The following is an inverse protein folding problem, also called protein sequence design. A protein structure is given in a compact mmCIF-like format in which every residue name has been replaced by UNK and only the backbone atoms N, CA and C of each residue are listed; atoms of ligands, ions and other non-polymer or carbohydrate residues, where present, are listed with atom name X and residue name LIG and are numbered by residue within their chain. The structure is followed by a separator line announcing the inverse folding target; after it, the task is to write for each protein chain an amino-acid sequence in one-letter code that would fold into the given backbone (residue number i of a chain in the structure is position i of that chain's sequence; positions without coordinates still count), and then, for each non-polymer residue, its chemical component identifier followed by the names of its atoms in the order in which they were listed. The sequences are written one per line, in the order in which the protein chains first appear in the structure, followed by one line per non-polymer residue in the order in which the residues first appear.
data_IF_975463779074
#
_entry.id   IF_975463779074
#
_cell.length_a   1.000
_cell.length_b   1.000
_cell.length_c   1.000
_cell.angle_alpha   90.00
_cell.angle_beta   90.00
_cell.angle_gamma   90.00
#
_symmetry.space_group_name_H-M   'P 1'
#
loop_
_entity.id
_entity.type
_entity.pdbx_description
1 polymer ?
#
# COMPACT_ATOMS: atom_id res chain seq x y z
N UNK A 1 9.90 -1.44 -6.46
CA UNK A 1 8.41 -1.27 -5.94
C UNK A 1 7.82 -1.64 -5.02
N UNK A 2 7.10 -1.12 -4.08
CA UNK A 2 6.40 -1.18 -2.89
C UNK A 2 6.42 -2.29 -2.47
N UNK A 3 7.50 -3.02 -2.24
CA UNK A 3 7.10 -4.52 -1.66
C UNK A 3 7.33 -4.67 0.21
N UNK A 4 7.24 -3.93 0.42
CA UNK A 4 7.56 -3.41 2.23
C UNK A 4 7.22 -2.60 2.89
N UNK A 5 5.84 -2.23 3.67
CA UNK A 5 5.68 -1.28 4.68
C UNK A 5 5.76 -1.24 6.14
N UNK A 6 5.52 -0.52 7.12
CA UNK A 6 5.14 -0.77 8.16
C UNK A 6 4.08 0.52 8.81
N UNK A 7 3.10 -0.36 8.99
CA UNK A 7 2.00 -0.38 10.06
C UNK A 7 1.94 0.09 11.56
N UNK A 8 1.90 1.06 11.89
CA UNK A 8 2.02 1.13 13.50
C UNK A 8 0.95 1.90 14.13
N UNK A 9 -0.01 2.94 13.25
CA UNK A 9 -0.98 2.72 14.05
C UNK A 9 -2.16 2.48 14.61
N UNK A 10 -2.53 2.95 16.21
CA UNK A 10 -3.59 2.04 16.26
C UNK A 10 -4.88 2.23 15.90
N UNK A 11 -5.97 0.86 16.11
CA UNK A 11 -6.96 0.92 15.53
C UNK A 11 -7.92 1.97 15.26
N UNK A 12 -7.94 2.53 16.66
CA UNK A 12 -8.73 3.71 17.02
C UNK A 12 -8.44 4.74 16.18
N UNK A 13 -6.97 5.55 15.70
CA UNK A 13 -6.45 6.38 15.57
C UNK A 13 -6.86 6.36 13.99
N UNK A 14 -6.91 4.77 13.10
CA UNK A 14 -7.18 4.72 11.84
C UNK A 14 -8.73 4.94 11.68
N UNK A 15 -9.96 4.23 12.47
CA UNK A 15 -11.23 4.60 12.68
C UNK A 15 -11.31 5.98 12.69
N UNK A 16 -10.84 6.87 13.72
CA UNK A 16 -10.92 8.32 13.62
C UNK A 16 -10.31 9.04 12.50
N UNK A 17 -9.38 8.44 11.73
CA UNK A 17 -8.95 9.23 10.86
C UNK A 17 -9.84 9.55 9.51
N UNK A 18 -10.24 8.08 9.14
CA UNK A 18 -10.88 7.78 8.18
C UNK A 18 -12.69 7.87 8.19
N UNK A 19 -13.39 8.41 9.66
CA UNK A 19 -14.32 8.25 9.92
C UNK A 19 -15.15 6.80 9.73
N UNK A 20 -14.37 5.40 9.84
CA UNK A 20 -14.86 4.45 9.36
C UNK A 20 -15.12 3.03 10.28
N UNK A 21 -15.96 2.57 10.44
CA UNK A 21 -16.37 1.29 11.48
C UNK A 21 -15.47 0.26 10.78
N UNK A 22 -14.80 -0.32 12.16
CA UNK A 22 -13.54 -1.39 12.03
C UNK A 22 -14.40 -3.02 11.52
N UNK A 23 -13.92 -3.74 11.13
CA UNK A 23 -14.82 -4.84 10.85
C UNK A 23 -13.56 -5.93 12.22
N UNK A 24 -13.79 -6.62 12.67
CA UNK A 24 -13.31 -7.90 13.94
C UNK A 24 -11.97 -8.21 14.00
N UNK A 25 -11.35 -8.21 12.19
CA UNK A 25 -10.45 -9.76 12.48
C UNK A 25 -9.23 -8.38 12.11
N UNK A 26 -8.70 -7.07 12.10
CA UNK A 26 -8.24 -6.55 12.18
C UNK A 26 -6.64 -6.89 12.11
N UNK A 27 -5.23 -6.65 11.44
CA UNK A 27 -4.02 -7.39 12.04
C UNK A 27 -3.48 -6.29 13.13
N UNK A 28 -2.61 -7.20 13.94
CA UNK A 28 -2.02 -6.28 15.22
C UNK A 28 -1.36 -5.43 14.85
N UNK A 29 -1.65 -4.60 15.58
CA UNK A 29 -0.13 -3.65 15.50
C UNK A 29 0.29 -3.20 16.75
N UNK A 30 1.64 -2.55 16.71
CA UNK A 30 2.12 -2.47 15.71
C UNK A 30 3.25 -3.26 14.83
N UNK A 31 2.84 -2.90 13.43
CA UNK A 31 3.78 -3.97 12.47
C UNK A 31 5.07 -3.19 11.79
N UNK A 32 6.49 -3.55 12.39
CA UNK A 32 6.97 -2.16 11.34
C UNK A 32 7.96 -3.15 10.53
N UNK A 33 7.11 -4.38 9.64
CA UNK A 33 7.72 -5.08 9.01
C UNK A 33 6.62 -5.92 8.10
N UNK A 34 5.95 -5.31 7.69
CA UNK A 34 4.33 -5.29 6.82
C UNK A 34 5.12 -6.53 5.28
N UNK A 35 5.24 -7.16 4.93
CA UNK A 35 5.48 -8.28 3.95
C UNK A 35 4.24 -8.62 3.24
N UNK A 36 4.78 -8.52 1.78
CA UNK A 36 3.63 -9.44 1.07
C UNK A 36 2.65 -10.52 1.37
N UNK A 37 1.49 -11.17 1.20
CA UNK A 37 0.77 -12.01 1.27
C UNK A 37 -0.03 -12.32 2.87
N UNK A 38 0.60 -11.04 4.02
CA UNK A 38 -0.36 -11.07 5.05
C UNK A 38 -2.00 -10.42 4.92
N UNK A 39 -2.12 -10.52 5.59
CA UNK A 39 -3.62 -9.25 5.77
C UNK A 39 -2.86 -7.96 6.25
N UNK A 40 -3.56 -6.83 5.90
CA UNK A 40 -3.10 -5.35 5.96
C UNK A 40 -4.78 -4.66 6.28
N UNK A 41 -4.60 -3.47 6.84
CA UNK A 41 -5.12 -2.61 7.03
C UNK A 41 -5.94 -1.65 5.30
N UNK A 42 -7.18 -2.06 5.23
CA UNK A 42 -7.78 -1.18 4.09
C UNK A 42 -8.80 -0.33 4.84
N UNK A 43 -9.01 1.16 3.62
CA UNK A 43 -10.35 1.44 4.07
C UNK A 43 -11.44 1.37 2.71
N UNK A 44 -12.40 0.94 2.59
CA UNK A 44 -13.17 0.60 1.69
C UNK A 44 -14.61 1.69 1.79
N UNK A 45 -15.25 1.95 0.73
CA UNK A 45 -16.57 3.06 1.52
C UNK A 45 -17.83 1.79 0.17
N UNK A 46 -18.62 2.23 1.10
CA UNK A 46 -20.14 1.64 0.27
C UNK A 46 -21.57 2.08 0.80
N UNK A 47 -22.07 2.59 -0.02
CA UNK A 47 -23.10 3.33 0.47
C UNK A 47 -23.48 4.53 1.34
N UNK A 48 -22.39 5.19 1.43
CA UNK A 48 -21.47 6.24 2.08
C UNK A 48 -20.70 5.87 3.50
N UNK A 49 -21.02 4.85 4.16
CA UNK A 49 -20.26 4.26 5.12
C UNK A 49 -18.94 3.41 4.58
N UNK A 50 -17.88 4.21 5.56
CA UNK A 50 -16.60 3.69 5.65
C UNK A 50 -16.13 2.70 6.58
N UNK A 51 -15.37 1.52 6.03
CA UNK A 51 -15.25 0.31 6.61
C UNK A 51 -13.59 0.01 6.65
N UNK A 52 -13.54 0.15 8.07
CA UNK A 52 -11.71 -0.03 7.81
C UNK A 52 -11.80 -1.91 8.32
N UNK A 53 -11.15 -2.58 7.27
CA UNK A 53 -11.00 -4.06 7.53
C UNK A 53 -9.93 -4.85 6.54
N UNK A 54 -9.60 -5.95 6.90
CA UNK A 54 -8.64 -6.55 6.42
C UNK A 54 -8.64 -6.79 4.93
N UNK A 55 -7.34 -7.18 4.17
CA UNK A 55 -7.23 -7.89 3.12
C UNK A 55 -6.20 -8.07 3.15
N UNK A 56 -6.23 -9.44 2.15
CA UNK A 56 -4.66 -10.27 1.95
C UNK A 56 -3.59 -9.36 0.88
N UNK A 57 -2.75 -8.50 1.55
CA UNK A 57 -1.73 -7.59 0.36
C UNK A 57 -1.21 -8.72 -0.79
N UNK A 58 -1.82 -8.59 -1.76
CA UNK A 58 -1.66 -9.51 -3.37
C UNK A 58 -2.58 -10.20 -3.92
N UNK A 59 -3.44 -9.46 -4.86
CA UNK A 59 -4.23 -9.12 -5.51
C UNK A 59 -4.39 -10.36 -6.45
N UNK A 60 -5.43 -11.49 -6.29
CA UNK A 60 -5.35 -12.62 -6.87
C UNK A 60 -6.26 -12.21 -7.63
N UNK A 61 -5.90 -12.24 -9.19
CA UNK A 61 -7.28 -12.39 -10.44
C UNK A 61 -8.20 -13.65 -10.16
N UNK A 62 -9.62 -13.08 -10.95
CA UNK A 62 -10.74 -14.40 -10.40
C UNK A 62 -10.67 -15.72 -11.17
N UNK A 63 -9.32 -15.54 -12.48
CA UNK A 63 -8.92 -16.99 -13.25
C UNK A 63 -7.80 -17.68 -12.87
N UNK A 64 -7.38 -17.25 -11.05
CA UNK A 64 -6.86 -18.37 -10.86
C UNK A 64 -7.27 -19.27 -9.84
N UNK A 65 -6.80 -20.10 -10.04
CA UNK A 65 -7.47 -21.52 -9.74
C UNK A 65 -6.97 -22.12 -8.09
N UNK A 66 -5.87 -21.17 -7.60
CA UNK A 66 -5.57 -21.03 -6.28
C UNK A 66 -4.61 -19.95 -6.48
N UNK A 67 -4.61 -19.45 -4.75
CA UNK A 67 -3.78 -18.55 -4.73
C UNK A 67 -2.26 -18.14 -5.15
N UNK A 68 -1.81 -18.97 -5.40
CA UNK A 68 -0.40 -18.96 -5.97
C UNK A 68 -0.19 -19.49 -7.11
N UNK A 69 -1.28 -19.32 -8.14
CA UNK A 69 -1.50 -19.56 -9.68
C UNK A 69 -0.86 -19.17 -10.86
N UNK A 70 -0.70 -18.06 -10.26
CA UNK A 70 0.60 -17.36 -10.88
C UNK A 70 1.48 -16.12 -10.29
N UNK A 71 1.84 -14.97 -10.92
CA UNK A 71 2.23 -14.14 -10.24
C UNK A 71 2.03 -13.48 -9.18
N UNK A 72 2.84 -13.16 -8.22
CA UNK A 72 2.29 -12.61 -7.15
C UNK A 72 2.67 -10.70 -7.12
N UNK A 73 0.98 -10.53 -7.43
CA UNK A 73 0.83 -9.22 -7.80
C UNK A 73 0.05 -8.10 -6.64
N UNK A 74 1.37 -7.80 -5.80
CA UNK A 74 1.51 -6.58 -4.92
C UNK A 74 1.09 -5.78 -5.28
N UNK A 75 0.84 -4.73 -6.49
CA UNK A 75 1.46 -3.42 -6.73
C UNK A 75 0.73 -3.46 -8.18
N UNK A 76 -0.28 -2.79 -8.67
CA UNK A 76 -0.89 -1.82 -9.72
C UNK A 76 -0.60 -0.74 -10.36
N UNK A 77 0.12 -0.85 -11.83
CA UNK A 77 0.65 0.61 -12.43
C UNK A 77 -0.52 1.28 -12.66
N UNK A 78 -0.57 3.06 -12.29
CA UNK A 78 -1.22 3.56 -12.92
C UNK A 78 -1.57 3.93 -14.26
N UNK A 79 -0.79 3.60 -14.99
CA UNK A 79 0.01 4.33 -16.66
C UNK A 79 -1.86 3.15 -16.83
N UNK A 80 -1.24 1.69 -16.31
CA UNK A 80 -1.98 0.73 -17.29
C UNK A 80 -2.95 -0.16 -16.69
N UNK A 81 -3.71 0.24 -15.28
CA UNK A 81 -4.56 -0.23 -14.58
C UNK A 81 -5.74 -0.52 -15.14
N UNK A 82 -6.02 0.50 -15.84
CA UNK A 82 -7.35 0.65 -16.03
C UNK A 82 -8.03 -0.38 -17.75
N UNK A 83 -6.23 -0.84 -18.42
CA UNK A 83 -6.35 -2.26 -19.30
C UNK A 83 -6.16 -3.32 -18.93
N UNK A 84 -5.61 -3.32 -17.97
CA UNK A 84 -4.95 -4.65 -17.54
C UNK A 84 -5.68 -6.08 -17.39
N UNK A 85 -6.27 -6.50 -17.67
CA UNK A 85 -7.45 -7.72 -17.59
C UNK A 85 -7.18 -7.99 -15.76
N UNK A 86 -6.14 -8.20 -15.25
CA UNK A 86 -6.18 -8.12 -14.21
C UNK A 86 -6.86 -7.54 -12.87
N UNK A 87 -6.78 -5.73 -13.48
CA UNK A 87 -7.14 -4.63 -12.79
C UNK A 87 -8.07 -3.95 -12.72
N UNK A 88 -8.50 -4.46 -13.71
CA UNK A 88 -9.17 -2.99 -14.93
C UNK A 88 -10.88 -2.90 -14.20
N UNK A 89 -11.65 -3.89 -13.69
CA UNK A 89 -12.40 -3.90 -13.45
C UNK A 89 -12.65 -3.82 -11.72
N UNK A 90 -10.89 -3.82 -10.91
CA UNK A 90 -10.82 -3.17 -9.68
C UNK A 90 -11.10 -1.80 -9.60
N UNK A 91 -10.17 -1.80 -10.51
CA UNK A 91 -9.64 -0.03 -10.88
C UNK A 91 -11.01 1.02 -10.88
N UNK A 92 -11.95 0.17 -11.45
CA UNK A 92 -13.29 0.86 -11.82
C UNK A 92 -14.22 1.08 -10.81
N UNK A 93 -14.30 -0.36 -9.89
CA UNK A 93 -15.18 -0.43 -8.99
C UNK A 93 -15.00 -1.07 -7.63
N UNK A 94 -13.94 -1.27 -7.34
CA UNK A 94 -13.29 -1.65 -6.03
C UNK A 94 -11.95 -0.84 -5.62
N UNK A 95 -12.14 0.16 -5.57
CA UNK A 95 -10.90 0.92 -4.84
C UNK A 95 -10.93 0.94 -3.34
N UNK A 96 -9.69 0.85 -2.20
CA UNK A 96 -9.60 0.82 -1.61
C UNK A 96 -8.18 2.16 -0.83
N UNK A 97 -8.26 2.95 0.43
CA UNK A 97 -7.52 3.24 0.92
C UNK A 97 -6.58 2.12 1.79
N UNK A 98 -4.75 2.74 1.78
CA UNK A 98 -4.23 2.02 2.78
C UNK A 98 -3.47 2.48 3.42
N UNK A 99 -3.60 2.79 4.82
CA UNK A 99 -3.14 3.58 5.72
C UNK A 99 -1.70 2.64 6.03
N UNK A 100 -0.83 3.48 6.49
CA UNK A 100 0.62 3.00 6.47
C UNK A 100 1.49 4.45 7.66
N UNK A 101 2.13 3.99 8.18
CA UNK A 101 3.35 4.90 8.48
C UNK A 101 4.58 5.17 7.61
N UNK A 102 4.63 4.03 7.10
CA UNK A 102 5.82 4.22 5.68
C UNK A 102 6.15 3.15 5.18
N UNK A 103 7.05 3.09 4.14
CA UNK A 103 7.73 2.16 3.05
C UNK A 103 8.94 2.25 2.85
N UNK A 104 9.62 0.66 2.98
CA UNK A 104 11.21 0.55 2.89
C UNK A 104 11.37 0.68 0.62
N UNK A 105 12.04 0.59 0.77
CA UNK A 105 12.24 0.90 -0.45
C UNK A 105 14.13 0.47 -0.61
N UNK A 106 14.61 0.02 -1.60
CA UNK A 106 16.23 -0.60 -1.58
C UNK A 106 16.74 0.30 -3.25
N UNK A 107 17.62 1.14 -2.89
CA UNK A 107 18.46 1.61 -3.70
C UNK A 107 19.42 0.10 -4.09
N UNK A 108 19.06 0.23 -5.22
CA UNK A 108 20.61 -1.56 -5.87
C UNK A 108 21.36 -0.56 -6.77
N UNK A 109 22.61 -0.85 -6.00
CA UNK A 109 24.16 -0.11 -7.18
C UNK A 109 24.51 -2.00 -7.19
N UNK A 110 25.34 -2.09 -9.27
CA UNK A 110 25.70 -2.99 -9.37
C UNK A 110 26.82 -3.58 -8.50
N UNK A 111 26.75 -5.07 -7.75
CA UNK A 111 28.11 -5.34 -7.13
C UNK A 111 28.07 -5.06 -5.53
N UNK A 112 27.01 -4.32 -5.08
CA UNK A 112 26.58 -4.11 -3.67
C UNK A 112 25.30 -4.60 -3.30
N UNK A 113 25.74 -4.81 -1.72
CA UNK A 113 24.25 -5.54 -0.87
C UNK A 113 23.15 -3.95 -0.85
N UNK A 114 22.01 -4.45 -1.14
CA UNK A 114 20.80 -3.47 -1.35
C UNK A 114 20.60 -2.75 -0.98
N UNK A 115 20.77 -1.49 -0.81
CA UNK A 115 20.65 -0.57 0.68
C UNK A 115 19.19 -0.33 1.33
N UNK A 116 18.86 -0.53 2.23
CA UNK A 116 17.16 -0.30 2.43
C UNK A 116 17.00 1.32 3.11
N UNK A 117 16.20 1.68 2.30
CA UNK A 117 15.35 3.31 2.94
C UNK A 117 13.91 2.76 3.34
N UNK A 118 13.51 3.70 4.53
CA UNK A 118 12.27 4.31 5.15
C UNK A 118 12.26 5.58 4.41
N UNK A 119 10.93 5.27 3.86
CA UNK A 119 10.30 6.41 3.44
C UNK A 119 9.12 7.07 4.22
N UNK A 120 8.81 8.33 4.38
CA UNK A 120 7.46 8.56 5.54
C UNK A 120 7.18 9.86 4.60
N UNK A 121 6.02 10.54 5.10
CA UNK A 121 5.61 11.74 5.01
C UNK A 121 7.18 13.05 5.52
N UNK A 122 7.08 14.10 4.69
CA UNK A 122 8.02 15.11 5.80
C UNK A 122 7.60 15.79 6.97
N UNK A 123 6.07 15.60 7.00
CA UNK A 123 5.22 16.59 8.02
C UNK A 123 4.93 15.40 8.98
N UNK A 124 4.99 14.45 8.96
CA UNK A 124 5.41 13.58 10.17
C UNK A 124 3.76 12.66 9.88
N UNK A 125 3.03 12.93 9.49
CA UNK A 125 1.49 12.37 9.34
C UNK A 125 1.41 10.75 8.46
N UNK A 126 0.68 9.99 9.08
CA UNK A 126 0.62 9.13 8.26
C UNK A 126 0.47 8.82 6.85
N UNK A 127 1.48 8.06 6.04
CA UNK A 127 0.54 7.64 4.45
C UNK A 127 -0.39 7.02 3.81
N UNK A 128 -1.15 7.48 2.96
CA UNK A 128 -2.24 6.89 2.86
C UNK A 128 -2.43 6.39 1.06
N UNK A 129 -2.24 4.98 0.85
CA UNK A 129 -1.96 4.73 -0.06
C UNK A 129 -3.06 4.54 -1.46
N UNK A 130 -3.10 4.96 -2.31
CA UNK A 130 -4.15 4.41 -3.38
C UNK A 130 -3.70 2.78 -3.45
N UNK A 131 -5.41 2.26 -2.90
CA UNK A 131 -5.03 0.57 -3.85
C UNK A 131 -6.54 -0.18 -4.44
N UNK A 132 -6.61 -1.45 -4.94
CA UNK A 132 -7.39 -1.53 -5.66
C UNK A 132 -7.81 -3.28 -5.13
N UNK A 133 -8.92 -3.35 -4.69
CA UNK A 133 -9.27 -5.05 -4.08
C UNK A 133 -10.35 -5.11 -4.95
N UNK A 134 -10.28 -6.69 -4.68
CA UNK A 134 -11.62 -7.85 -5.27
C UNK A 134 -11.50 -9.09 -4.47
N UNK A 135 -12.68 -9.87 -3.70
CA UNK A 135 -12.95 -11.11 -4.01
C UNK A 135 -12.51 -12.10 -4.72
N UNK A 136 -12.09 -12.65 -4.22
CA UNK A 136 -11.25 -14.30 -4.97
C UNK A 136 -11.79 -15.54 -4.68
N UNK A 137 -12.76 -16.34 -5.29
CA UNK A 137 -13.54 -17.45 -4.55
C UNK A 137 -13.03 -18.85 -5.63
N UNK A 138 -12.71 -20.14 -5.02
CA UNK A 138 -12.40 -21.00 -5.64
C UNK A 138 -12.65 -22.67 -4.96
N UNK A 139 -14.09 -22.80 -5.12
CA UNK A 139 -14.62 -24.03 -4.70
C UNK A 139 -14.82 -23.13 -3.23
N UNK A 140 -14.40 -23.76 -2.10
CA UNK A 140 -14.63 -23.47 -0.47
C UNK A 140 -13.64 -22.25 -0.27
N UNK A 141 -12.94 -22.09 -0.94
CA UNK A 141 -11.98 -20.86 -0.38
C UNK A 141 -12.13 -19.70 -0.77
N UNK A 142 -12.51 -18.54 0.10
CA UNK A 142 -12.56 -16.86 -0.26
C UNK A 142 -11.63 -16.01 0.49
N UNK A 143 -10.46 -15.16 -0.46
CA UNK A 143 -9.94 -14.12 0.51
C UNK A 143 -10.44 -12.74 -0.32
N UNK A 144 -10.31 -11.66 -0.12
CA UNK A 144 -10.68 -10.79 0.26
C UNK A 144 -8.82 -10.49 -0.20
N UNK A 145 -8.50 -9.72 -1.29
CA UNK A 145 -6.94 -9.63 -1.44
C UNK A 145 -7.24 -7.99 -1.99
N UNK A 146 -5.74 -7.35 -1.95
CA UNK A 146 -5.51 -6.14 -2.65
C UNK A 146 -3.80 -6.04 -3.49
N UNK A 147 -4.18 -4.80 -4.07
CA UNK A 147 -2.64 -4.38 -4.41
C UNK A 147 -2.65 -2.96 -4.69
N UNK A 148 -1.50 -2.29 -3.81
CA UNK A 148 -1.16 -0.64 -4.03
C UNK A 148 -1.00 -0.32 -5.59
N UNK A 149 -1.62 0.18 -5.57
CA UNK A 149 -0.98 1.96 -7.23
C UNK A 149 -0.29 2.08 -6.69
N UNK A 150 0.44 2.40 -7.39
CA UNK A 150 2.17 2.93 -7.92
C UNK A 150 1.94 3.71 -8.86
N UNK A 151 2.84 4.69 -9.07
CA UNK A 151 3.17 5.65 -10.37
C UNK A 151 4.66 5.57 -10.56
N UNK A 152 5.28 6.49 -11.78
CA UNK A 152 6.47 6.82 -11.80
C UNK A 152 7.14 7.71 -10.67
N UNK A 153 7.94 7.09 -10.01
CA UNK A 153 8.85 7.85 -8.91
C UNK A 153 9.08 9.84 -9.67
N UNK A 154 8.86 10.45 -8.46
CA UNK A 154 9.28 11.79 -8.65
C UNK A 154 10.75 12.03 -8.32
N UNK A 155 11.19 12.93 -8.78
CA UNK A 155 12.48 13.19 -8.68
C UNK A 155 13.43 12.82 -7.56
N UNK A 156 13.23 12.99 -6.38
CA UNK A 156 13.38 12.73 -4.56
C UNK A 156 13.71 11.34 -4.90
N UNK A 157 12.35 10.57 -5.65
CA UNK A 157 12.50 9.25 -4.69
C UNK A 157 13.40 8.27 -6.02
N UNK A 158 13.75 8.80 -7.35
CA UNK A 158 14.45 8.66 -8.38
C UNK A 158 15.73 7.67 -7.89
N UNK A 159 16.21 8.15 -7.47
CA UNK A 159 17.74 7.72 -7.19
C UNK A 159 17.81 6.40 -6.37
N UNK A 160 16.72 6.21 -5.94
CA UNK A 160 16.49 5.43 -4.82
C UNK A 160 15.80 3.80 -5.72
N UNK A 161 14.76 4.40 -6.65
CA UNK A 161 13.64 3.67 -6.96
C UNK A 161 12.50 4.03 -8.32
N UNK A 162 12.80 3.56 -9.52
CA UNK A 162 11.64 4.67 -10.56
C UNK A 162 10.21 3.99 -10.28
N UNK A 163 9.98 3.88 -9.32
CA UNK A 163 8.36 4.03 -9.03
C UNK A 163 7.93 4.03 -7.54
N UNK A 164 6.95 5.13 -7.30
CA UNK A 164 6.51 5.40 -6.06
C UNK A 164 4.88 5.17 -5.60
N UNK A 165 4.25 4.58 -4.97
CA UNK A 165 3.28 4.35 -4.39
C UNK A 165 2.60 5.87 -4.86
N UNK A 166 1.21 5.39 -5.21
CA UNK A 166 -0.12 6.64 -5.57
C UNK A 166 -0.19 6.53 -4.11
N UNK A 167 0.30 8.02 -3.19
CA UNK A 167 -0.04 8.38 -1.57
C UNK A 167 -1.28 9.35 -2.27
N UNK A 168 -2.11 9.27 -1.32
CA UNK A 168 -3.47 10.27 -1.42
C UNK A 168 -3.34 10.77 -0.21
N UNK A 169 -3.96 12.55 -0.48
CA UNK A 169 -4.25 13.62 0.56
C UNK A 169 -5.72 13.60 1.30
N UNK A 170 -5.86 13.97 2.32
CA UNK A 170 -7.68 13.68 2.60
C UNK A 170 -8.60 13.93 1.65
N UNK A 171 -8.49 15.60 1.23
CA UNK A 171 -9.28 15.79 0.30
C UNK A 171 -9.82 14.75 -1.10
N UNK A 172 -8.67 14.01 -1.19
CA UNK A 172 -9.08 13.05 -2.61
C UNK A 172 -9.40 11.74 -1.93
N UNK A 173 -9.65 11.33 -0.95
CA UNK A 173 -9.73 9.89 -0.45
C UNK A 173 -11.69 9.79 -1.22
N UNK A 174 -12.24 10.82 -0.67
CA UNK A 174 -14.07 10.80 -1.37
C UNK A 174 -13.90 10.39 -2.81
N UNK A 175 -12.16 10.72 -4.07
CA UNK A 175 -12.88 10.71 -5.50
C UNK A 175 -12.29 9.44 -5.61
N UNK A 176 -11.34 8.84 -4.86
CA UNK A 176 -10.58 8.07 -4.84
C UNK A 176 -11.59 6.67 -4.63
N UNK A 177 -12.24 6.50 -3.20
CA UNK A 177 -13.27 5.44 -2.84
C UNK A 177 -14.95 5.85 -3.80
N UNK A 178 -15.00 6.86 -4.53
CA UNK A 178 -16.17 6.94 -5.20
C UNK A 178 -17.29 7.17 -4.88
N UNK A 179 -16.71 8.00 -3.50
CA UNK A 179 -18.04 8.84 -2.80
C UNK A 179 -17.98 10.33 -3.83
N UNK A 180 -16.83 10.58 -4.38
CA UNK A 180 -17.10 11.78 -4.94
C UNK A 180 -17.51 11.71 -6.30
N UNK A 181 -17.94 10.84 -6.45
CA UNK A 181 -18.49 10.54 -8.31
C UNK A 181 -17.08 9.99 -8.74
N UNK A 182 -17.06 10.08 -10.45
CA UNK A 182 -16.00 9.81 -11.29
C UNK A 182 -14.72 10.78 -11.08
N UNK A 183 -13.71 10.56 -11.51
CA UNK A 183 -12.59 11.14 -12.15
C UNK A 183 -11.31 10.96 -11.36
N UNK A 184 -11.41 9.79 -10.55
CA UNK A 184 -10.26 8.95 -9.57
C UNK A 184 -8.92 9.33 -10.34
N UNK A 185 -8.84 8.63 -11.94
CA UNK A 185 -7.79 9.09 -13.17
C UNK A 185 -6.98 10.70 -12.83
N UNK A 186 -7.62 11.37 -12.09
CA UNK A 186 -7.30 12.83 -12.31
C UNK A 186 -6.02 13.00 -10.77
N UNK A 187 -6.39 12.09 -10.37
CA UNK A 187 -5.32 12.46 -8.70
C UNK A 187 -4.28 11.29 -8.69
N UNK A 188 -4.33 10.36 -9.97
CA UNK A 188 -3.34 9.25 -10.00
C UNK A 188 -1.79 9.85 -10.68
N UNK A 189 -1.42 10.48 -9.77
CA UNK A 189 0.21 11.57 -10.10
C UNK A 189 0.98 11.33 -8.80
N UNK A 190 2.45 10.96 -9.44
CA UNK A 190 3.27 10.88 -8.34
C UNK A 190 3.04 12.24 -7.32
N UNK A 191 3.64 11.64 -6.00
CA UNK A 191 3.84 13.12 -4.59
C UNK A 191 4.42 13.93 -5.04
N UNK A 192 4.19 15.46 -4.34
CA UNK A 192 5.32 16.38 -4.57
C UNK A 192 6.87 15.85 -4.27
N UNK A 193 7.63 16.82 -5.14
CA UNK A 193 9.28 16.20 -3.67
C UNK A 193 9.61 16.39 -2.84
N UNK A 194 8.89 17.70 -2.63
CA UNK A 194 9.10 17.51 -0.98
C UNK A 194 8.09 17.28 0.14
N UNK A 195 7.13 16.25 -0.54
CA UNK A 195 6.28 15.51 0.49
C UNK A 195 6.76 14.35 0.88
N UNK A 196 8.26 13.90 0.90
CA UNK A 196 8.90 12.95 1.46
C UNK A 196 9.72 13.20 2.13
N UNK A 197 10.44 12.08 2.93
CA UNK A 197 11.79 12.16 4.02
C UNK A 197 12.06 11.00 3.64
N UNK A 198 13.18 10.93 3.08
CA UNK A 198 14.06 9.95 2.94
C UNK A 198 15.03 9.42 4.26
N UNK A 199 15.03 8.04 4.79
CA UNK A 199 15.94 7.52 5.63
C UNK A 199 16.78 6.18 5.38
N UNK A 200 18.38 6.03 5.93
CA UNK A 200 18.85 4.88 5.53
C UNK A 200 18.66 4.58 6.75
N UNK A 201 18.06 2.66 6.76
CA UNK A 201 18.27 2.02 7.60
C UNK A 201 18.71 1.15 7.86
N UNK A 202 18.71 0.09 8.63
CA UNK A 202 19.55 -1.47 8.76
C UNK A 202 19.16 -2.22 8.20
N UNK A 203 20.25 -2.86 7.23
CA UNK A 203 19.89 -4.21 6.75
C UNK A 203 19.30 -5.24 6.98
N UNK A 204 19.00 -5.36 8.52
CA UNK A 204 18.00 -6.19 9.49
C UNK A 204 16.99 -6.44 8.47
N UNK A 205 15.84 -5.09 8.21
CA UNK A 205 14.40 -5.23 7.36
C UNK A 205 15.40 -5.95 6.10
N UNK A 206 16.51 -6.23 5.45
CA UNK A 206 16.25 -7.48 4.49
C UNK A 206 16.08 -8.71 4.74
N UNK A 207 15.82 -9.12 6.01
CA UNK A 207 14.94 -10.28 6.35
C UNK A 207 13.72 -9.85 6.82
N UNK A 208 12.62 -10.60 5.51
CA UNK A 208 11.33 -10.57 6.33
C UNK A 208 10.77 -11.61 7.57
N UNK A 209 11.75 -11.86 8.52
CA UNK A 209 11.16 -12.26 9.84
C UNK A 209 11.51 -11.35 10.93
N UNK A 210 12.50 -10.07 10.69
CA UNK A 210 12.87 -9.27 11.29
C UNK A 210 11.82 -8.36 12.18
N UNK A 211 12.08 -8.02 12.66
CA UNK A 211 10.71 -7.31 13.90
C UNK A 211 11.24 -6.24 15.14
N UNK A 212 9.98 -4.95 15.26
CA UNK A 212 10.98 -4.68 15.99
C UNK A 212 10.95 -3.00 15.97
N UNK A 213 11.11 -2.13 16.19
CA UNK A 213 10.72 -0.19 16.21
C UNK A 213 12.19 -0.05 15.63
N UNK A 214 13.33 -0.53 16.20
CA UNK A 214 14.84 -0.57 15.37
C UNK A 214 15.15 -0.88 14.21
N UNK A 215 14.09 -1.12 12.80
CA UNK A 215 13.99 -1.22 12.06
C UNK A 215 13.63 -0.07 10.84
N UNK A 216 12.84 0.72 11.70
CA UNK A 216 12.69 2.50 10.97
C UNK A 216 13.41 3.25 11.66
N UNK A 217 14.23 2.75 12.34
CA UNK A 217 15.32 4.04 13.06
C UNK A 217 16.73 4.37 12.36
N UNK A 218 16.82 5.47 12.09
CA UNK A 218 17.86 6.18 11.17
C UNK A 218 19.22 5.27 11.40
N UNK A 219 20.11 5.05 10.77
CA UNK A 219 21.44 4.34 10.56
C UNK A 219 22.45 6.04 10.62
N UNK A 220 22.82 6.09 11.95
CA UNK A 220 24.20 6.59 12.05
C UNK A 220 25.24 7.27 10.06
N UNK A 221 25.42 8.20 9.46
CA UNK A 221 26.16 7.92 8.48
C UNK A 221 27.78 7.79 8.98
#
# INVERSE_FOLDING_TARGET
MCGRMAITLPHEAMTQMFDAVPDNDLPPVPNYNVCPTVPIHTVTSSAGTRRLRPMRWGFIPHWYKKPNGGPLLINARSETIAEKPAFRDACRNRRCLIPTTGFYEWRRVEGETPEPWWVTRSDGAPMVFAGIWQNWEMGDDRLTTCAIVTTDANAAMAPIHHRLPLILTPDQWPLWLGEAGKGASQIMKSAPEDALLFQRVTTEVNSNRATGAQLIAPISS
#
